data_IF_424281313355
#
_entry.id   IF_424281313355
#
_cell.length_a   1.000
_cell.length_b   1.000
_cell.length_c   1.000
_cell.angle_alpha   90.00
_cell.angle_beta   90.00
_cell.angle_gamma   90.00
#
_symmetry.space_group_name_H-M   'P 1'
#
loop_
_entity.id
_entity.type
_entity.pdbx_description
1 polymer ?
#
# COMPACT_ATOMS: atom_id res chain seq x y z
N UNK A 1 -29.47 6.76 12.13
CA UNK A 1 -27.43 6.53 11.01
C UNK A 1 -27.28 5.09 11.34
N UNK A 2 -27.14 4.41 9.92
CA UNK A 2 -26.17 3.03 10.65
C UNK A 2 -25.65 3.12 11.21
N UNK A 3 -25.08 2.63 11.83
CA UNK A 3 -23.33 2.19 12.32
C UNK A 3 -22.65 1.57 11.18
N UNK A 4 -21.12 2.24 11.27
CA UNK A 4 -20.40 1.64 9.99
C UNK A 4 -20.41 0.39 10.87
N UNK A 5 -20.50 -0.80 9.76
CA UNK A 5 -20.07 -2.35 9.48
C UNK A 5 -18.34 -2.52 10.54
N UNK A 6 -17.51 -1.69 10.02
CA UNK A 6 -16.24 -2.14 10.43
C UNK A 6 -16.13 -2.55 11.79
N UNK A 7 -17.08 -2.11 13.21
CA UNK A 7 -16.20 -2.36 13.86
C UNK A 7 -16.34 -3.71 14.30
N UNK A 8 -16.43 -4.48 13.91
CA UNK A 8 -16.36 -5.74 14.17
C UNK A 8 -15.16 -6.88 13.35
N UNK A 9 -14.05 -6.67 13.76
CA UNK A 9 -12.54 -7.26 13.83
C UNK A 9 -12.75 -8.67 13.42
N UNK A 10 -13.48 -9.47 13.98
CA UNK A 10 -13.49 -10.87 13.78
C UNK A 10 -14.32 -11.13 12.46
N UNK A 11 -15.54 -10.42 12.14
CA UNK A 11 -16.34 -10.42 10.94
C UNK A 11 -15.15 -10.23 10.11
N UNK A 12 -14.36 -9.18 10.01
CA UNK A 12 -13.26 -8.69 8.73
C UNK A 12 -12.66 -10.11 9.05
N UNK A 13 -11.90 -10.29 9.38
CA UNK A 13 -11.12 -11.55 9.62
C UNK A 13 -11.30 -12.87 9.08
N UNK A 14 -12.56 -13.35 9.53
CA UNK A 14 -13.43 -13.92 9.09
C UNK A 14 -13.45 -13.99 7.23
N UNK A 15 -14.62 -13.50 7.34
CA UNK A 15 -14.48 -12.98 5.78
C UNK A 15 -13.11 -12.90 4.72
N UNK A 16 -12.25 -12.53 5.06
CA UNK A 16 -10.90 -12.53 4.66
C UNK A 16 -10.03 -13.83 4.63
N UNK A 17 -10.61 -14.56 5.55
CA UNK A 17 -10.19 -15.92 5.59
C UNK A 17 -10.78 -17.27 4.92
N UNK A 18 -12.35 -17.14 4.85
CA UNK A 18 -12.96 -17.75 4.12
C UNK A 18 -12.71 -17.50 2.50
N UNK A 19 -12.43 -19.32 1.93
CA UNK A 19 -11.73 -19.21 0.79
C UNK A 19 -13.03 -18.72 -0.68
N UNK A 20 -13.79 -19.23 -0.09
CA UNK A 20 -14.98 -19.08 -1.21
C UNK A 20 -16.14 -18.12 -0.66
N UNK A 21 -15.21 -16.87 0.32
CA UNK A 21 -16.10 -15.40 0.48
C UNK A 21 -16.74 -15.10 -1.07
N UNK A 22 -18.05 -14.96 -0.49
CA UNK A 22 -19.16 -14.11 -1.68
C UNK A 22 -18.32 -12.72 -2.14
N UNK A 23 -17.96 -12.88 -3.26
CA UNK A 23 -17.76 -11.34 -4.00
C UNK A 23 -18.12 -10.23 -3.87
N UNK A 24 -19.80 -10.09 -4.23
CA UNK A 24 -20.72 -9.18 -3.59
C UNK A 24 -20.42 -8.41 -2.07
N UNK A 25 -20.06 -9.55 -1.46
CA UNK A 25 -19.90 -9.30 0.26
C UNK A 25 -18.70 -8.46 0.41
N UNK A 26 -17.48 -8.99 -0.15
CA UNK A 26 -16.22 -8.38 -0.40
C UNK A 26 -16.07 -7.28 -0.98
N UNK A 27 -16.97 -6.88 -1.51
CA UNK A 27 -17.23 -5.71 -2.34
C UNK A 27 -17.99 -4.29 -1.66
N UNK A 28 -18.75 -4.93 -0.56
CA UNK A 28 -19.35 -4.18 -0.09
C UNK A 28 -18.53 -3.47 1.35
N UNK A 29 -17.76 -4.51 1.80
CA UNK A 29 -16.84 -4.10 3.16
C UNK A 29 -15.85 -3.42 2.43
N UNK A 30 -15.47 -3.54 1.14
CA UNK A 30 -14.00 -2.86 0.72
C UNK A 30 -14.55 -1.48 0.49
N UNK A 31 -15.84 -1.32 0.24
CA UNK A 31 -16.57 -0.03 -0.12
C UNK A 31 -16.92 0.64 1.13
N UNK A 32 -17.00 -0.08 1.97
CA UNK A 32 -17.29 0.70 3.17
C UNK A 32 -15.94 1.05 3.68
N UNK A 33 -15.23 0.17 3.83
CA UNK A 33 -14.00 0.65 4.42
C UNK A 33 -12.75 2.12 3.82
N UNK A 34 -13.83 2.08 2.28
CA UNK A 34 -12.75 3.42 1.31
C UNK A 34 -14.01 4.78 2.24
N UNK A 35 -15.14 4.34 2.46
CA UNK A 35 -15.62 5.65 2.80
C UNK A 35 -15.57 6.24 4.20
N UNK A 36 -14.76 5.34 4.88
CA UNK A 36 -14.32 5.29 6.19
C UNK A 36 -12.97 5.75 6.24
N UNK A 37 -12.19 5.70 5.17
CA UNK A 37 -10.94 5.80 5.05
C UNK A 37 -9.91 4.88 5.18
N UNK A 38 -10.48 3.90 5.55
CA UNK A 38 -9.33 2.73 6.09
C UNK A 38 -8.67 1.70 4.46
N UNK A 39 -8.25 2.69 3.65
CA UNK A 39 -7.50 2.69 2.28
C UNK A 39 -6.66 1.16 2.34
N UNK A 40 -5.82 0.61 3.56
CA UNK A 40 -5.35 -0.18 3.46
C UNK A 40 -5.97 -1.61 3.81
N UNK A 41 -7.26 -1.56 4.44
CA UNK A 41 -8.40 -2.68 4.65
C UNK A 41 -9.07 -2.70 3.38
N UNK A 42 -9.66 -1.27 2.88
CA UNK A 42 -10.59 -1.65 1.23
C UNK A 42 -9.72 -2.46 0.44
N UNK A 43 -7.96 -1.89 0.19
CA UNK A 43 -7.15 -2.87 -0.71
C UNK A 43 -7.07 -4.52 -0.41
N UNK A 44 -7.39 -4.81 0.53
CA UNK A 44 -7.15 -6.01 1.24
C UNK A 44 -7.96 -6.67 0.53
N UNK A 45 -9.67 -6.32 0.70
CA UNK A 45 -10.92 -6.74 0.45
C UNK A 45 -10.69 -6.78 -1.12
N UNK A 46 -10.51 -5.60 -1.76
CA UNK A 46 -10.42 -5.27 -3.35
C UNK A 46 -9.63 -6.51 -3.90
N UNK A 47 -8.21 -6.72 -3.21
CA UNK A 47 -7.46 -7.61 -3.96
C UNK A 47 -7.96 -9.37 -4.06
N UNK A 48 -8.91 -9.47 -2.75
CA UNK A 48 -9.77 -10.87 -2.48
C UNK A 48 -11.12 -10.93 -3.41
N UNK A 49 -11.53 -9.90 -3.71
CA UNK A 49 -12.67 -9.75 -4.55
C UNK A 49 -12.23 -10.16 -6.11
N UNK A 50 -11.00 -9.46 -6.49
CA UNK A 50 -9.88 -9.56 -7.77
C UNK A 50 -10.64 -8.33 -8.47
N UNK A 51 -11.06 -7.25 -8.16
CA UNK A 51 -10.87 -5.93 -8.47
C UNK A 51 -9.97 -5.07 -8.57
N UNK A 52 -9.52 -5.57 -9.96
CA UNK A 52 -8.01 -4.32 -10.15
C UNK A 52 -8.47 -3.27 -10.58
N UNK A 53 -9.84 -2.65 -11.13
CA UNK A 53 -10.25 -1.67 -11.23
C UNK A 53 -10.07 -0.35 -9.85
N UNK A 54 -10.63 -1.47 -8.75
CA UNK A 54 -10.71 -0.39 -7.63
C UNK A 54 -9.45 -0.50 -7.24
N UNK A 55 -8.46 -1.92 -7.35
CA UNK A 55 -6.88 -1.40 -6.79
C UNK A 55 -6.15 -0.45 -7.38
N UNK A 56 -6.29 -0.06 -9.04
CA UNK A 56 -5.57 0.98 -9.65
C UNK A 56 -6.75 2.26 -9.08
N UNK A 57 -7.70 2.54 -8.76
CA UNK A 57 -8.04 3.93 -7.90
C UNK A 57 -6.84 4.17 -7.10
N UNK A 58 -6.89 3.07 -6.06
CA UNK A 58 -6.26 3.06 -4.96
C UNK A 58 -4.54 3.41 -5.28
N UNK A 59 -4.43 2.79 -6.40
CA UNK A 59 -2.52 2.70 -6.74
C UNK A 59 -2.60 4.45 -6.92
N UNK A 60 -3.29 4.97 -8.23
CA UNK A 60 -3.52 6.22 -8.24
C UNK A 60 -3.33 7.58 -7.46
N UNK A 61 -4.58 7.39 -6.11
CA UNK A 61 -4.50 8.00 -4.87
C UNK A 61 -2.82 7.99 -4.37
N UNK A 62 -2.25 6.74 -4.19
CA UNK A 62 -1.00 6.58 -3.23
C UNK A 62 0.09 6.86 -4.20
N UNK A 63 0.22 7.25 -5.37
CA UNK A 63 1.47 7.60 -6.57
C UNK A 63 1.12 9.51 -6.13
N UNK A 64 -0.54 9.56 -5.85
CA UNK A 64 -0.07 10.99 -5.76
C UNK A 64 -0.11 11.57 -4.37
N UNK A 65 0.11 11.03 -3.65
CA UNK A 65 -0.01 11.43 -1.76
C UNK A 65 1.47 11.11 -1.51
N UNK A 66 2.37 10.39 -2.82
CA UNK A 66 3.82 9.78 -2.22
C UNK A 66 3.58 8.60 -1.01
N UNK A 67 2.79 7.79 -0.87
CA UNK A 67 2.96 6.37 -0.03
C UNK A 67 3.11 5.11 -0.50
N UNK A 68 4.74 4.73 -0.60
CA UNK A 68 5.14 4.05 -1.43
C UNK A 68 4.69 2.51 -0.95
N UNK A 69 4.48 2.89 0.05
CA UNK A 69 3.98 1.51 1.17
C UNK A 69 2.55 0.73 0.41
N UNK A 70 1.83 1.74 0.66
CA UNK A 70 -0.06 1.95 -0.27
C UNK A 70 0.43 0.82 -1.93
N UNK A 71 1.50 1.73 -2.34
CA UNK A 71 1.89 1.45 -3.81
C UNK A 71 2.39 0.21 -3.84
N UNK A 72 3.44 -0.75 -3.21
CA UNK A 72 3.69 -1.55 -2.97
C UNK A 72 2.55 -2.54 -3.19
N UNK A 73 1.81 -2.57 -2.08
CA UNK A 73 0.55 -2.91 -1.74
C UNK A 73 -0.43 -3.39 -2.84
N UNK A 74 -0.68 -2.07 -3.09
CA UNK A 74 -1.57 -2.30 -5.07
C UNK A 74 -0.70 -2.87 -5.75
N UNK A 75 -0.17 -2.61 -6.18
CA UNK A 75 0.98 -3.30 -7.08
C UNK A 75 1.19 -4.58 -7.47
N UNK A 76 1.24 -5.38 -5.95
CA UNK A 76 1.48 -7.04 -5.30
C UNK A 76 -0.42 -7.33 -5.72
N UNK A 77 -1.55 -6.68 -5.92
CA UNK A 77 -2.91 -6.86 -6.16
C UNK A 77 -3.02 -7.13 -7.61
N UNK A 78 -2.22 -6.27 -8.36
CA UNK A 78 -2.29 -6.21 -10.01
C UNK A 78 -1.27 -7.35 -10.72
N UNK A 79 -0.26 -7.59 -9.68
CA UNK A 79 0.75 -8.30 -10.42
C UNK A 79 1.67 -7.75 -11.48
N UNK A 80 2.11 -6.24 -10.97
CA UNK A 80 2.56 -5.29 -11.74
C UNK A 80 3.49 -5.12 -11.03
N UNK A 81 4.93 -4.43 -11.84
CA UNK A 81 5.53 -3.62 -11.04
C UNK A 81 6.16 -2.28 -11.86
N UNK A 82 6.26 -1.11 -11.31
CA UNK A 82 6.52 0.25 -11.37
C UNK A 82 7.88 0.00 -12.50
N UNK A 83 8.33 1.08 -13.20
CA UNK A 83 9.79 0.90 -13.62
C UNK A 83 10.75 1.90 -12.52
N UNK A 84 11.82 2.05 -12.97
CA UNK A 84 13.11 2.80 -12.63
C UNK A 84 12.34 4.61 -12.96
N UNK A 85 12.23 4.84 -13.74
CA UNK A 85 11.31 5.77 -13.43
C UNK A 85 9.94 6.73 -12.81
N UNK A 86 9.22 5.71 -13.20
CA UNK A 86 8.07 5.66 -12.20
C UNK A 86 8.54 5.79 -10.73
N UNK A 87 9.42 5.11 -10.34
CA UNK A 87 9.92 5.06 -8.72
C UNK A 87 10.60 6.11 -8.46
N UNK A 88 11.40 6.92 -9.45
CA UNK A 88 12.09 7.92 -9.39
C UNK A 88 10.81 9.28 -9.10
N UNK A 89 9.75 9.45 -9.64
CA UNK A 89 8.94 9.78 -9.92
C UNK A 89 8.47 10.36 -8.04
N UNK A 90 8.07 8.58 -7.61
CA UNK A 90 7.34 8.34 -7.11
C UNK A 90 8.26 9.19 -5.42
N UNK A 91 9.69 8.76 -5.84
CA UNK A 91 10.32 9.24 -4.67
C UNK A 91 10.08 10.81 -4.69
N UNK A 92 10.50 11.30 -5.51
CA UNK A 92 10.59 12.85 -5.99
C UNK A 92 9.07 13.49 -4.91
N UNK A 93 7.86 13.05 -5.25
CA UNK A 93 6.55 13.32 -4.95
C UNK A 93 6.94 13.20 -3.07
N UNK A 94 6.62 11.92 -3.02
CA UNK A 94 6.94 11.75 -1.41
C UNK A 94 8.40 12.58 -0.55
N UNK A 95 9.32 13.24 -1.47
CA UNK A 95 10.29 14.06 -1.24
C UNK A 95 9.46 15.49 -0.57
N UNK A 96 8.86 15.57 -1.95
CA UNK A 96 8.10 17.06 -1.93
C UNK A 96 6.86 17.22 -1.08
N UNK A 97 6.60 16.30 -0.23
CA UNK A 97 5.40 15.81 0.64
C UNK A 97 5.81 16.27 1.59
N UNK A 98 8.01 16.21 2.26
CA UNK A 98 8.23 15.88 3.40
C UNK A 98 8.29 13.96 4.18
N UNK A 99 7.54 13.37 3.20
CA UNK A 99 7.69 11.90 3.31
C UNK A 99 9.08 11.23 3.03
N UNK A 100 10.21 11.90 4.21
CA UNK A 100 11.67 11.77 3.42
C UNK A 100 12.08 9.98 3.71
N UNK A 101 11.10 9.46 4.99
CA UNK A 101 11.32 7.80 3.94
C UNK A 101 10.83 6.92 3.59
N UNK A 102 9.97 7.43 3.15
CA UNK A 102 8.85 6.73 2.09
C UNK A 102 10.07 7.46 0.50
N UNK A 103 10.35 8.43 0.59
CA UNK A 103 11.24 9.13 -0.87
C UNK A 103 12.51 7.97 -0.80
N UNK A 104 13.21 7.94 0.25
CA UNK A 104 14.08 7.16 0.17
C UNK A 104 14.23 5.32 -0.37
N UNK A 105 13.06 4.97 0.38
CA UNK A 105 12.42 3.54 -0.24
C UNK A 105 12.05 3.99 -1.74
N UNK A 106 11.91 5.11 -2.37
CA UNK A 106 11.29 4.68 -3.79
C UNK A 106 12.64 4.72 -4.44
N UNK A 107 13.97 5.72 -4.15
CA UNK A 107 14.92 5.89 -4.49
C UNK A 107 15.60 4.50 -4.77
N UNK A 108 15.66 3.68 -3.36
CA UNK A 108 16.40 2.75 -3.30
C UNK A 108 15.86 1.62 -4.57
N UNK A 109 14.52 1.54 -4.79
CA UNK A 109 13.74 1.02 -5.27
C UNK A 109 13.44 0.88 -6.89
N UNK A 110 14.53 2.42 -7.09
CA UNK A 110 14.67 3.22 -8.25
C UNK A 110 16.17 2.96 -8.51
N UNK A 111 17.21 2.60 -7.56
CA UNK A 111 18.31 2.00 -7.59
C UNK A 111 19.45 3.78 -7.32
N UNK A 112 18.86 4.45 -6.91
CA UNK A 112 19.21 6.05 -6.78
C UNK A 112 20.34 6.33 -5.59
N UNK A 113 20.77 5.33 -5.63
CA UNK A 113 21.35 5.19 -4.43
C UNK A 113 22.26 7.46 -3.84
N UNK A 114 22.47 7.76 -5.07
CA UNK A 114 22.79 9.41 -4.75
C UNK A 114 22.21 9.88 -4.27
N UNK A 115 20.92 9.69 -4.44
CA UNK A 115 19.68 10.18 -4.21
C UNK A 115 19.10 10.48 -2.37
N UNK A 116 19.09 8.44 -2.31
CA UNK A 116 18.96 7.82 -0.94
C UNK A 116 20.58 8.47 0.16
N UNK A 117 21.26 8.63 -0.28
CA UNK A 117 22.50 9.69 0.52
C UNK A 117 22.30 10.66 0.56
N UNK A 118 22.03 11.84 -0.22
CA UNK A 118 21.25 12.77 -0.22
C UNK A 118 20.17 13.14 0.89
N UNK A 119 19.38 12.24 1.02
CA UNK A 119 18.28 12.46 1.76
C UNK A 119 18.89 12.12 3.55
N UNK A 120 19.56 11.25 3.13
CA UNK A 120 20.01 10.79 4.78
C UNK A 120 21.04 12.01 5.47
N UNK A 121 21.70 12.71 4.78
CA UNK A 121 22.43 13.84 5.02
C UNK A 121 21.64 15.00 5.08
N UNK A 122 20.73 15.31 4.54
CA UNK A 122 19.67 16.45 4.72
C UNK A 122 18.71 16.23 5.94
N UNK A 123 17.99 15.04 6.46
CA UNK A 123 16.97 14.90 7.22
C UNK A 123 17.98 14.26 8.85
N UNK A 124 19.61 13.86 8.58
CA UNK A 124 20.18 14.01 9.69
C UNK A 124 19.73 12.62 10.31
N UNK A 125 18.92 11.37 9.57
CA UNK A 125 18.30 10.42 10.72
C UNK A 125 18.64 9.39 9.84
N UNK A 126 19.36 8.02 10.35
CA UNK A 126 19.53 7.10 9.33
C UNK A 126 17.69 6.49 9.25
N UNK A 127 17.99 6.63 7.92
CA UNK A 127 16.75 6.31 7.10
C UNK A 127 16.75 4.47 7.77
N UNK A 128 16.00 4.04 9.45
CA UNK A 128 16.21 2.53 9.73
C UNK A 128 15.75 1.97 8.53
N UNK A 129 16.29 0.73 8.24
CA UNK A 129 15.55 -0.37 7.18
C UNK A 129 14.41 -0.07 7.55
N UNK A 130 13.50 0.14 6.29
CA UNK A 130 11.89 -0.54 6.25
C UNK A 130 11.77 -2.09 6.53
N UNK A 131 11.67 -2.18 7.61
CA UNK A 131 11.09 -3.33 8.01
C UNK A 131 10.94 -4.61 6.58
N UNK A 132 11.89 -5.47 6.80
CA UNK A 132 11.65 -6.81 6.37
C UNK A 132 10.71 -7.78 6.09
N UNK A 133 9.41 -7.00 5.96
CA UNK A 133 7.70 -7.80 6.10
C UNK A 133 7.56 -8.43 4.79
N UNK A 134 8.57 -8.54 4.05
CA UNK A 134 9.24 -10.12 3.32
C UNK A 134 9.53 -11.63 3.94
N UNK A 135 9.34 -11.49 4.81
CA UNK A 135 9.79 -13.43 5.01
C UNK A 135 8.85 -13.99 4.92
N UNK A 136 8.96 -15.03 3.87
CA UNK A 136 7.92 -16.30 4.16
C UNK A 136 7.63 -16.88 5.63
N UNK A 137 6.81 -16.99 6.33
CA UNK A 137 6.65 -17.63 7.33
C UNK A 137 6.47 -19.28 6.74
N UNK A 138 7.67 -20.10 6.91
CA UNK A 138 7.60 -21.76 6.19
C UNK A 138 7.42 -21.75 7.78
N UNK A 139 6.06 -22.24 7.73
CA UNK A 139 5.57 -23.13 9.26
C UNK A 139 5.90 -24.51 8.41
N UNK A 140 6.17 -25.16 9.45
CA UNK A 140 7.00 -26.61 9.60
C UNK A 140 5.82 -27.62 9.13
#
# INVERSE_FOLDING_TARGET
>A
MAKPKFRDYLAKRDLLNEPDADRDRLLEWASSCMEAGYIHDALEFYKKAGDTAAIERILTGALDEGDVFLVKQALGGLKRDLSTEEWLKLGKRAEALGKFAFAAEAYRKAGAEEEVARLLLLTGEVVGEADDLDRPKHHA
#
